data_IF_551020630684
#
_entry.id   IF_551020630684
#
_cell.length_a   1.000
_cell.length_b   1.000
_cell.length_c   1.000
_cell.angle_alpha   90.00
_cell.angle_beta   90.00
_cell.angle_gamma   90.00
#
_symmetry.space_group_name_H-M   'P 1'
#
loop_
_entity.id
_entity.type
_entity.pdbx_description
1 polymer ?
#
# COMPACT_ATOMS: atom_id res chain seq x y z
N UNK A 1 -20.70 1.44 -31.26
CA UNK A 1 -20.52 2.49 -29.90
C UNK A 1 -20.11 2.11 -29.03
N UNK A 2 -18.74 2.10 -29.29
CA UNK A 2 -17.31 2.18 -28.35
C UNK A 2 -17.93 2.75 -26.91
N UNK A 3 -18.73 2.44 -25.58
CA UNK A 3 -18.66 2.31 -24.80
C UNK A 3 -17.61 2.67 -24.28
N UNK A 4 -16.89 3.19 -24.03
CA UNK A 4 -15.34 3.35 -23.03
C UNK A 4 -15.60 3.18 -21.66
N UNK A 5 -15.26 1.82 -21.23
CA UNK A 5 -15.53 1.22 -19.66
C UNK A 5 -14.86 2.84 -18.66
N UNK A 6 -15.71 3.45 -17.87
CA UNK A 6 -15.01 3.96 -16.99
C UNK A 6 -13.96 3.40 -16.44
N UNK A 7 -13.00 4.14 -16.37
CA UNK A 7 -11.47 3.12 -15.94
C UNK A 7 -11.99 3.45 -13.98
N UNK A 8 -12.04 4.46 -13.49
CA UNK A 8 -12.63 4.71 -11.74
C UNK A 8 -13.96 4.93 -12.10
N UNK A 9 -14.83 3.61 -10.47
CA UNK A 9 -16.46 3.93 -9.93
C UNK A 9 -16.30 4.52 -8.85
N UNK A 10 -17.25 5.03 -8.63
CA UNK A 10 -17.63 5.46 -7.45
C UNK A 10 -17.79 4.27 -6.36
N UNK A 11 -17.01 3.91 -4.73
CA UNK A 11 -17.44 3.05 -3.95
C UNK A 11 -18.72 3.30 -3.47
N UNK A 12 -19.28 4.58 -2.89
CA UNK A 12 -20.47 4.65 -2.58
C UNK A 12 -21.85 4.71 -3.63
N UNK A 13 -22.92 4.23 -3.01
CA UNK A 13 -24.09 4.39 -3.86
C UNK A 13 -24.23 5.69 -3.87
N UNK A 14 -24.97 6.26 -4.13
CA UNK A 14 -26.14 7.65 -4.26
C UNK A 14 -26.97 7.88 -2.93
N UNK A 15 -27.05 6.62 -2.35
CA UNK A 15 -27.84 6.87 -0.96
C UNK A 15 -26.56 6.77 -0.22
N UNK A 16 -25.62 6.17 -0.16
CA UNK A 16 -24.42 6.48 0.93
C UNK A 16 -23.82 7.78 0.76
N UNK A 17 -23.79 8.35 -0.27
CA UNK A 17 -23.33 9.27 -0.27
C UNK A 17 -23.89 10.50 0.07
N UNK A 18 -25.15 10.48 0.13
CA UNK A 18 -26.19 11.48 0.60
C UNK A 18 -26.33 11.59 2.25
N UNK A 19 -26.25 10.07 2.64
CA UNK A 19 -26.28 10.42 3.95
C UNK A 19 -25.46 10.85 4.84
N UNK A 20 -23.92 10.33 3.85
CA UNK A 20 -22.35 11.00 4.46
C UNK A 20 -22.39 12.14 4.17
N UNK A 21 -22.91 12.72 3.21
CA UNK A 21 -22.69 14.37 2.94
C UNK A 21 -23.85 15.05 4.15
N UNK A 22 -24.87 14.61 4.59
CA UNK A 22 -25.30 15.03 5.60
C UNK A 22 -25.17 14.75 7.30
N UNK A 23 -24.46 13.66 7.28
CA UNK A 23 -23.47 13.60 8.42
C UNK A 23 -22.50 14.60 8.44
N UNK A 24 -21.64 15.11 7.67
CA UNK A 24 -20.64 15.48 7.25
C UNK A 24 -21.07 16.91 7.80
N UNK A 25 -22.43 17.91 6.88
CA UNK A 25 -22.75 19.01 7.35
C UNK A 25 -23.29 18.92 8.55
N UNK A 26 -23.66 17.89 9.62
CA UNK A 26 -24.15 18.38 10.69
C UNK A 26 -23.20 18.14 11.92
N UNK A 27 -21.80 17.55 11.36
CA UNK A 27 -20.63 17.27 12.15
C UNK A 27 -19.94 18.80 11.69
N UNK A 28 -20.34 19.67 10.67
CA UNK A 28 -19.71 21.09 10.24
C UNK A 28 -20.25 22.25 11.55
N UNK A 29 -22.05 22.01 11.42
CA UNK A 29 -22.59 22.60 12.31
C UNK A 29 -22.31 22.38 13.89
N UNK A 30 -21.90 21.43 13.67
CA UNK A 30 -21.70 21.15 15.30
C UNK A 30 -20.38 21.75 16.14
N UNK A 31 -19.40 21.43 14.88
CA UNK A 31 -18.00 22.39 15.19
C UNK A 31 -18.10 23.88 15.17
N UNK A 32 -18.95 24.41 14.10
CA UNK A 32 -18.87 25.58 14.49
C UNK A 32 -19.80 26.15 15.38
N UNK A 33 -20.87 25.35 16.03
CA UNK A 33 -21.78 26.00 17.66
C UNK A 33 -20.58 25.84 18.84
N UNK A 34 -19.77 24.87 18.76
CA UNK A 34 -18.31 24.66 19.61
C UNK A 34 -17.98 25.87 19.77
N UNK A 35 -17.12 26.24 18.16
CA UNK A 35 -15.92 27.75 18.52
C UNK A 35 -16.73 28.72 18.80
N UNK A 36 -17.98 29.12 18.35
CA UNK A 36 -18.87 29.84 18.97
C UNK A 36 -18.65 30.09 19.89
N UNK A 37 -19.65 28.60 20.81
CA UNK A 37 -19.66 28.76 22.05
C UNK A 37 -17.76 28.55 23.06
N UNK A 38 -16.52 27.99 22.36
CA UNK A 38 -15.31 28.06 23.17
C UNK A 38 -15.13 29.57 22.53
N UNK A 39 -14.80 30.19 21.84
CA UNK A 39 -14.05 31.71 21.82
C UNK A 39 -15.22 32.78 22.65
N UNK A 40 -16.33 32.07 23.30
CA UNK A 40 -16.53 33.66 24.56
C UNK A 40 -15.66 33.73 25.35
N UNK A 41 -15.78 34.84 25.49
CA UNK A 41 -14.66 35.54 26.52
C UNK A 41 -14.38 34.87 27.95
N UNK A 42 -15.75 34.74 28.39
CA UNK A 42 -15.91 33.91 29.75
C UNK A 42 -14.78 32.53 29.87
N UNK A 43 -14.33 31.89 28.80
CA UNK A 43 -13.78 30.85 28.74
C UNK A 43 -12.15 31.23 28.57
N UNK A 44 -11.65 32.42 28.66
CA UNK A 44 -10.12 32.74 28.57
C UNK A 44 -9.64 33.52 30.30
N UNK A 45 -9.97 32.12 30.70
CA UNK A 45 -8.62 32.16 32.24
C UNK A 45 -7.34 32.95 32.25
N UNK A 46 -6.48 32.21 30.73
CA UNK A 46 -5.59 33.44 30.16
C UNK A 46 -5.24 32.79 29.21
N UNK A 47 -4.84 33.99 28.37
CA UNK A 47 -4.45 34.54 26.92
C UNK A 47 -3.70 33.21 26.46
N UNK A 48 -2.25 33.57 27.13
CA UNK A 48 -1.51 32.21 26.55
C UNK A 48 -2.20 30.78 26.14
N UNK A 49 -2.69 30.27 27.15
CA UNK A 49 -3.61 28.72 27.33
C UNK A 49 -4.18 28.66 27.17
N UNK A 50 -5.13 29.93 26.69
CA UNK A 50 -6.97 29.68 25.84
C UNK A 50 -5.90 29.67 24.44
N UNK A 51 -4.80 30.45 23.65
CA UNK A 51 -4.99 30.37 22.68
C UNK A 51 -3.59 29.24 22.13
N UNK A 52 -3.15 28.60 22.95
CA UNK A 52 -2.58 27.75 22.59
C UNK A 52 -3.40 26.10 22.62
N UNK A 53 -4.67 26.19 23.64
CA UNK A 53 -5.59 25.08 23.54
C UNK A 53 -6.62 25.45 22.27
N UNK A 54 -6.90 26.60 21.87
CA UNK A 54 -7.52 26.75 20.86
C UNK A 54 -6.72 25.87 19.51
N UNK A 55 -5.33 26.48 19.44
CA UNK A 55 -4.85 25.56 17.99
C UNK A 55 -4.31 24.40 18.28
N UNK A 56 -4.07 24.09 19.49
CA UNK A 56 -4.52 22.47 19.18
C UNK A 56 -5.98 21.21 18.82
N UNK A 57 -7.00 22.07 19.64
CA UNK A 57 -8.42 21.65 19.07
C UNK A 57 -8.84 21.70 17.48
N UNK A 58 -8.12 23.25 17.15
CA UNK A 58 -8.44 23.39 15.90
C UNK A 58 -7.78 22.28 14.74
N UNK A 59 -6.50 21.86 15.33
CA UNK A 59 -5.38 20.85 14.53
C UNK A 59 -5.99 19.72 14.85
N UNK A 60 -6.72 19.57 16.31
CA UNK A 60 -7.72 18.01 16.02
C UNK A 60 -8.98 17.52 14.77
N UNK A 61 -9.36 18.92 14.97
CA UNK A 61 -10.61 19.12 14.27
C UNK A 61 -10.42 19.02 13.17
N UNK A 62 -9.34 19.09 12.32
CA UNK A 62 -8.49 19.15 10.88
C UNK A 62 -8.52 18.09 10.55
N UNK A 63 -8.21 17.07 11.24
CA UNK A 63 -8.33 15.69 11.30
C UNK A 63 -9.44 14.87 10.35
N UNK A 64 -10.27 14.75 11.29
CA UNK A 64 -11.25 14.42 10.47
C UNK A 64 -12.40 15.00 9.73
N UNK A 65 -11.90 16.39 9.49
CA UNK A 65 -12.15 17.53 8.34
C UNK A 65 -11.50 16.58 7.00
N UNK A 66 -10.26 16.39 7.12
CA UNK A 66 -9.64 15.83 6.03
C UNK A 66 -9.86 14.40 5.97
N UNK A 67 -10.10 13.85 6.67
CA UNK A 67 -10.35 11.86 6.39
C UNK A 67 -11.93 12.35 5.63
N UNK A 68 -12.76 13.03 6.32
CA UNK A 68 -14.55 13.26 5.45
C UNK A 68 -14.01 13.71 4.35
N UNK A 69 -13.26 14.56 3.92
CA UNK A 69 -12.67 15.19 2.53
C UNK A 69 -12.61 13.94 1.22
N UNK A 70 -11.72 12.99 2.04
CA UNK A 70 -11.63 12.37 0.87
C UNK A 70 -11.99 11.32 1.05
N UNK A 71 -13.03 10.59 2.04
CA UNK A 71 -13.80 9.66 1.91
C UNK A 71 -15.06 9.71 1.34
N UNK A 72 -15.51 11.56 1.20
CA UNK A 72 -16.68 11.94 0.28
C UNK A 72 -16.34 11.68 -1.40
N UNK A 73 -14.52 11.16 -1.53
CA UNK A 73 -14.33 11.16 -3.20
C UNK A 73 -13.93 9.65 -3.43
N UNK A 74 -13.94 8.75 -2.75
CA UNK A 74 -13.49 7.35 -2.75
C UNK A 74 -14.33 6.87 -4.14
N UNK A 75 -12.81 6.71 -5.00
CA UNK A 75 -13.35 5.69 -6.03
C UNK A 75 -12.03 4.31 -5.88
N UNK A 76 -12.55 3.28 -7.02
CA UNK A 76 -11.79 2.06 -7.10
C UNK A 76 -12.12 1.78 -8.55
N UNK A 77 -10.85 1.34 -8.55
CA UNK A 77 -10.54 0.73 -10.21
C UNK A 77 -12.22 0.30 -10.77
N UNK A 78 -12.72 0.40 -11.90
CA UNK A 78 -13.75 -0.80 -12.26
C UNK A 78 -13.61 -2.22 -12.17
N UNK A 79 -14.31 -3.05 -11.81
CA UNK A 79 -14.23 -4.64 -11.76
C UNK A 79 -14.33 -5.03 -12.99
N UNK A 80 -14.96 -3.89 -13.97
CA UNK A 80 -15.34 -4.54 -15.26
C UNK A 80 -14.04 -4.20 -16.37
N UNK A 81 -12.84 -3.84 -16.03
CA UNK A 81 -11.75 -3.89 -17.02
C UNK A 81 -11.35 -4.92 -16.97
N UNK A 82 -11.06 -5.26 -18.37
CA UNK A 82 -9.94 -6.86 -18.15
C UNK A 82 -9.14 -6.99 -18.04
N UNK A 83 -8.66 -7.87 -17.26
CA UNK A 83 -7.56 -7.97 -16.96
C UNK A 83 -6.27 -8.07 -18.20
N UNK A 84 -4.76 -7.71 -18.25
CA UNK A 84 -4.43 -8.14 -19.31
C UNK A 84 -3.53 -8.95 -19.40
N UNK A 85 -3.60 -9.65 -20.35
CA UNK A 85 -3.01 -11.12 -20.26
C UNK A 85 -1.83 -11.13 -21.28
N UNK A 86 -0.79 -12.28 -20.48
CA UNK A 86 0.50 -12.42 -21.60
C UNK A 86 1.32 -11.43 -21.34
N UNK A 87 0.93 -10.81 -19.33
CA UNK A 87 2.05 -10.29 -18.96
C UNK A 87 3.45 -11.08 -18.52
N UNK A 88 4.79 -10.79 -18.69
CA UNK A 88 5.58 -10.85 -17.55
C UNK A 88 5.74 -10.65 -16.34
N UNK A 89 5.27 -11.41 -15.44
CA UNK A 89 5.09 -11.11 -14.17
C UNK A 89 5.91 -11.57 -13.17
N UNK A 90 6.30 -11.03 -11.71
CA UNK A 90 6.77 -11.71 -10.70
C UNK A 90 6.26 -11.21 -9.71
N UNK A 91 5.79 -12.33 -8.25
CA UNK A 91 5.87 -12.14 -7.00
C UNK A 91 7.06 -12.23 -6.45
N UNK A 92 7.60 -11.32 -5.07
CA UNK A 92 8.20 -11.54 -5.17
C UNK A 92 7.99 -11.34 -3.14
N UNK A 93 8.33 -12.34 -2.39
CA UNK A 93 8.31 -11.92 -0.96
C UNK A 93 9.94 -11.80 -0.22
N UNK A 94 9.98 -10.49 0.70
CA UNK A 94 11.26 -10.48 1.03
C UNK A 94 11.64 -11.04 2.50
N UNK A 95 12.56 -11.74 3.11
CA UNK A 95 13.00 -12.15 4.19
C UNK A 95 14.28 -11.33 5.06
N UNK A 96 13.71 -11.01 6.14
CA UNK A 96 14.97 -11.11 6.86
C UNK A 96 15.50 -11.99 7.88
N UNK A 97 16.93 -12.40 8.28
CA UNK A 97 17.06 -12.79 9.31
C UNK A 97 16.21 -13.67 10.30
N UNK A 98 16.16 -12.89 10.71
CA UNK A 98 15.12 -12.61 12.15
C UNK A 98 13.34 -12.85 11.87
N UNK A 99 13.41 -13.49 10.76
CA UNK A 99 12.12 -14.03 10.25
C UNK A 99 12.01 -15.27 10.13
N UNK A 100 11.21 -15.90 10.67
CA UNK A 100 10.79 -17.48 10.93
C UNK A 100 10.69 -17.79 9.34
N UNK A 101 11.40 -18.77 8.65
CA UNK A 101 10.85 -19.44 7.52
C UNK A 101 9.53 -20.01 7.15
N UNK A 102 9.28 -20.68 8.52
CA UNK A 102 7.79 -21.11 8.62
C UNK A 102 6.28 -19.82 8.06
N UNK A 103 7.19 -18.71 8.67
CA UNK A 103 5.88 -17.66 8.22
C UNK A 103 5.84 -17.62 6.94
N UNK A 104 7.45 -17.11 6.07
CA UNK A 104 7.62 -16.95 4.87
C UNK A 104 7.17 -18.04 4.22
N UNK A 105 6.91 -19.31 4.37
CA UNK A 105 6.30 -20.36 3.70
C UNK A 105 5.00 -20.33 3.49
N UNK A 106 4.37 -19.59 4.05
CA UNK A 106 2.77 -19.50 4.32
C UNK A 106 2.44 -18.74 2.90
N UNK A 107 3.21 -17.77 3.24
CA UNK A 107 3.24 -16.29 2.36
C UNK A 107 3.53 -17.39 0.42
N UNK A 108 4.88 -17.99 0.54
CA UNK A 108 5.14 -18.29 -0.88
C UNK A 108 4.21 -19.41 -1.47
N UNK A 109 3.52 -20.41 -0.38
CA UNK A 109 2.40 -21.19 -0.73
C UNK A 109 1.19 -20.48 -1.45
N UNK A 110 0.67 -19.19 -0.96
CA UNK A 110 -0.41 -18.64 -1.64
C UNK A 110 0.22 -18.24 -2.34
N UNK A 111 1.49 -17.21 -2.75
CA UNK A 111 1.89 -16.85 -4.25
C UNK A 111 1.64 -17.73 -5.15
N UNK A 112 2.20 -18.93 -5.10
CA UNK A 112 1.98 -20.05 -5.57
C UNK A 112 0.83 -20.33 -6.09
N UNK A 113 0.00 -20.36 -5.34
CA UNK A 113 -1.35 -20.42 -5.63
C UNK A 113 -2.63 -19.60 -6.57
N UNK A 114 -1.43 -18.96 -6.56
CA UNK A 114 -2.34 -17.42 -8.22
C UNK A 114 -2.29 -18.62 -9.26
N UNK A 115 -3.60 -17.88 -9.77
CA UNK A 115 -3.87 -18.45 -11.27
C UNK A 115 -3.21 -17.85 -12.36
N UNK A 116 -2.91 -16.67 -12.22
CA UNK A 116 -2.29 -15.46 -13.57
C UNK A 116 -0.82 -16.59 -13.24
N UNK A 117 -0.57 -16.68 -14.63
CA UNK A 117 0.96 -17.04 -14.78
C UNK A 117 2.10 -16.08 -14.72
N UNK A 118 2.87 -16.67 -13.26
CA UNK A 118 3.93 -15.37 -12.93
C UNK A 118 5.32 -16.49 -12.84
N UNK A 119 6.32 -15.92 -12.15
CA UNK A 119 7.23 -16.58 -11.21
C UNK A 119 7.16 -16.15 -9.62
N UNK A 120 7.23 -16.74 -8.86
CA UNK A 120 7.16 -16.71 -7.45
C UNK A 120 8.59 -16.55 -6.81
N UNK A 121 9.08 -15.57 -6.33
CA UNK A 121 10.88 -15.23 -5.82
C UNK A 121 10.72 -15.15 -4.49
N UNK A 122 11.78 -15.91 -4.01
CA UNK A 122 12.10 -15.51 -2.37
C UNK A 122 13.51 -14.60 -2.26
N UNK A 123 12.94 -13.19 -1.66
CA UNK A 123 14.38 -12.03 -1.68
C UNK A 123 15.10 -12.74 -0.19
N UNK A 124 15.51 -13.50 0.24
CA UNK A 124 16.38 -13.52 1.34
C UNK A 124 17.67 -12.77 1.95
N UNK A 125 17.90 -12.57 2.60
CA UNK A 125 19.31 -11.38 3.15
C UNK A 125 20.47 -12.81 3.46
N UNK A 126 19.51 -13.99 3.98
CA UNK A 126 20.76 -14.54 4.70
C UNK A 126 19.93 -16.71 4.06
N UNK A 127 19.98 -16.80 3.09
CA UNK A 127 19.23 -18.47 2.67
C UNK A 127 19.84 -19.36 3.17
N UNK A 128 19.16 -20.38 3.99
CA UNK A 128 19.67 -21.68 4.44
C UNK A 128 19.47 -22.80 3.44
N UNK A 129 20.57 -23.73 3.58
CA UNK A 129 20.12 -24.96 2.55
C UNK A 129 18.86 -25.49 2.85
N UNK A 130 18.06 -25.40 3.61
CA UNK A 130 17.11 -25.69 4.05
C UNK A 130 15.91 -24.91 3.05
N UNK A 131 16.24 -23.45 2.82
CA UNK A 131 14.86 -22.35 2.05
C UNK A 131 15.66 -22.69 1.18
N UNK A 132 16.80 -23.49 0.38
CA UNK A 132 17.23 -23.14 -0.61
C UNK A 132 16.36 -25.12 -1.33
N UNK A 133 16.26 -25.63 -0.66
CA UNK A 133 15.91 -27.34 -1.11
C UNK A 133 14.66 -27.06 -0.69
N UNK A 134 13.86 -26.54 -0.05
CA UNK A 134 12.42 -25.68 -0.07
C UNK A 134 11.87 -25.75 -1.60
N UNK A 135 12.88 -23.97 -1.56
CA UNK A 135 12.41 -23.25 -2.95
C UNK A 135 12.54 -24.22 -3.89
N UNK A 136 13.78 -24.68 -4.36
CA UNK A 136 13.77 -25.67 -5.38
C UNK A 136 12.89 -26.73 -5.51
N UNK A 137 12.30 -27.60 -4.59
CA UNK A 137 11.01 -28.42 -4.74
C UNK A 137 9.96 -27.87 -5.14
N UNK A 138 9.46 -26.46 -4.99
CA UNK A 138 8.66 -25.69 -4.64
C UNK A 138 8.25 -24.76 -6.16
N UNK A 139 9.37 -24.83 -7.21
CA UNK A 139 9.53 -23.62 -8.04
C UNK A 139 9.73 -22.71 -7.55
N UNK A 140 10.39 -22.36 -6.82
CA UNK A 140 10.81 -20.58 -5.91
C UNK A 140 11.80 -20.13 -6.40
N UNK A 141 12.21 -19.01 -7.12
CA UNK A 141 13.45 -18.31 -7.32
C UNK A 141 14.09 -18.13 -6.09
N UNK A 142 15.20 -18.22 -5.96
CA UNK A 142 15.65 -17.38 -4.59
C UNK A 142 16.94 -16.26 -5.46
N UNK A 143 16.40 -14.95 -4.76
CA UNK A 143 17.18 -13.72 -4.82
C UNK A 143 18.28 -13.52 -3.60
N UNK A 144 19.42 -13.15 -3.36
CA UNK A 144 20.00 -12.78 -1.85
C UNK A 144 21.17 -11.93 -2.42
N UNK A 145 21.13 -11.00 -1.42
CA UNK A 145 22.50 -9.89 -1.79
C UNK A 145 23.17 -10.51 -0.81
N UNK A 146 23.74 -11.90 -0.42
CA UNK A 146 24.86 -11.78 0.46
C UNK A 146 25.53 -11.88 -0.07
N UNK A 147 26.80 -11.10 0.50
CA UNK A 147 28.10 -11.12 0.04
C UNK A 147 28.17 -9.70 -1.44
N UNK A 148 27.21 -9.28 -2.02
CA UNK A 148 27.19 -8.45 -2.59
C UNK A 148 27.47 -6.89 -1.73
N UNK A 149 28.67 -6.36 -2.05
CA UNK A 149 29.32 -5.15 -1.01
C UNK A 149 28.40 -4.29 -1.16
N UNK A 150 28.01 -3.81 -2.56
CA UNK A 150 27.75 -2.77 -3.12
C UNK A 150 25.89 -2.21 -3.09
N UNK A 151 25.27 -4.03 -2.21
CA UNK A 151 24.05 -3.63 -1.65
C UNK A 151 23.97 -3.66 0.00
N UNK A 152 25.37 -3.36 0.69
CA UNK A 152 25.22 -3.58 2.17
C UNK A 152 25.73 -2.42 2.49
N UNK A 153 25.81 -1.17 2.19
CA UNK A 153 26.06 0.33 2.26
C UNK A 153 25.99 0.38 4.10
N UNK A 154 26.86 1.10 4.48
CA UNK A 154 25.99 1.91 5.80
C UNK A 154 25.66 3.08 5.52
N UNK A 155 24.82 4.23 4.64
CA UNK A 155 24.33 4.93 4.20
C UNK A 155 23.27 4.27 2.97
N UNK A 156 21.96 4.93 2.98
CA UNK A 156 21.26 5.17 1.96
C UNK A 156 21.60 5.39 0.62
N UNK A 157 21.14 5.03 -0.60
CA UNK A 157 20.81 4.03 -0.59
C UNK A 157 21.21 2.78 -0.69
N UNK A 158 20.36 1.76 -0.50
CA UNK A 158 21.00 -0.16 -0.56
C UNK A 158 21.65 -0.24 1.08
N UNK A 159 20.75 0.13 2.16
CA UNK A 159 21.51 0.06 3.15
C UNK A 159 21.80 -1.79 4.03
N UNK A 160 22.56 -2.08 4.34
CA UNK A 160 22.95 -2.84 5.15
C UNK A 160 21.45 -3.07 6.44
N UNK A 161 20.91 -4.51 6.42
CA UNK A 161 19.89 -5.31 7.12
C UNK A 161 18.59 -3.96 6.77
N UNK A 162 17.99 -3.50 5.41
CA UNK A 162 17.04 -3.05 5.03
C UNK A 162 16.25 -3.58 3.98
N UNK A 163 14.84 -3.79 3.89
CA UNK A 163 14.06 -4.26 2.80
C UNK A 163 14.54 -3.13 1.56
N UNK A 164 15.00 -2.32 1.15
CA UNK A 164 15.11 -1.70 0.23
C UNK A 164 16.43 -2.00 -0.21
N UNK A 165 17.32 -2.22 0.08
CA UNK A 165 18.78 -2.73 -0.84
C UNK A 165 18.07 -4.47 -1.12
N UNK A 166 17.39 -5.19 -0.49
CA UNK A 166 17.34 -6.25 -0.83
C UNK A 166 16.65 -6.64 -1.60
N UNK A 167 15.55 -5.20 -2.33
CA UNK A 167 14.41 -5.40 -3.16
C UNK A 167 15.17 -4.92 -4.22
N UNK A 168 16.09 -3.60 -3.78
CA UNK A 168 16.76 -3.24 -5.32
C UNK A 168 17.87 -4.05 -5.77
N UNK A 169 18.49 -4.95 -4.92
CA UNK A 169 19.50 -6.48 -5.51
C UNK A 169 18.46 -7.27 -6.34
N UNK A 170 17.34 -7.33 -6.09
CA UNK A 170 16.23 -8.28 -6.94
C UNK A 170 15.88 -7.72 -7.93
N UNK A 171 15.71 -6.04 -7.77
CA UNK A 171 14.98 -5.35 -9.50
C UNK A 171 16.30 -5.26 -9.98
N UNK A 172 17.81 -4.79 -10.07
CA UNK A 172 18.81 -4.97 -10.47
C UNK A 172 19.22 -6.10 -11.50
N UNK A 173 19.10 -7.48 -10.67
CA UNK A 173 19.81 -8.55 -11.39
C UNK A 173 18.60 -9.45 -11.62
N UNK A 174 17.44 -8.94 -11.47
CA UNK A 174 16.56 -9.84 -12.03
C UNK A 174 14.99 -9.14 -12.43
N UNK A 175 14.62 -8.43 -11.77
CA UNK A 175 13.24 -7.53 -12.16
C UNK A 175 13.46 -6.74 -13.65
N UNK A 176 14.17 -5.94 -13.73
CA UNK A 176 14.10 -5.04 -14.75
C UNK A 176 14.35 -5.50 -16.23
N UNK A 177 14.67 -6.89 -16.15
CA UNK A 177 15.08 -7.15 -17.67
C UNK A 177 13.93 -8.51 -17.80
N UNK A 178 13.88 -9.17 -16.81
CA UNK A 178 12.77 -10.09 -16.63
C UNK A 178 11.10 -10.22 -16.79
N UNK A 179 11.12 -9.13 -16.03
CA UNK A 179 9.54 -8.72 -15.54
C UNK A 179 8.80 -7.41 -16.61
N UNK A 180 7.74 -7.24 -17.04
CA UNK A 180 6.99 -6.22 -16.73
C UNK A 180 6.18 -5.67 -15.59
N UNK A 181 6.19 -6.32 -14.61
CA UNK A 181 4.97 -6.29 -13.26
C UNK A 181 6.47 -6.93 -12.40
N UNK A 182 6.07 -6.21 -11.12
CA UNK A 182 6.41 -6.97 -10.22
C UNK A 182 5.21 -6.66 -8.41
N UNK A 183 5.07 -7.74 -8.02
CA UNK A 183 4.39 -7.54 -6.99
C UNK A 183 5.42 -7.92 -5.81
N UNK A 184 5.33 -6.75 -5.10
CA UNK A 184 6.42 -7.20 -3.75
C UNK A 184 5.58 -7.45 -2.50
N UNK A 185 5.40 -8.47 -1.54
CA UNK A 185 5.02 -9.09 -0.41
C UNK A 185 6.35 -8.47 0.63
N UNK A 186 5.18 -8.53 1.83
CA UNK A 186 6.49 -8.99 3.37
C UNK A 186 6.02 -9.81 3.77
N UNK A 187 6.83 -11.28 4.66
CA UNK A 187 7.32 -12.31 4.79
C UNK A 187 5.67 -12.73 5.35
N UNK A 188 4.72 -12.00 6.02
CA UNK A 188 3.69 -12.63 6.89
C UNK A 188 2.58 -11.72 6.04
N UNK A 189 2.58 -11.38 4.87
CA UNK A 189 1.46 -11.11 4.41
C UNK A 189 0.83 -12.35 3.07
N UNK A 190 -0.09 -12.92 3.51
CA UNK A 190 -0.39 -14.03 2.86
C UNK A 190 -1.67 -13.60 1.57
N UNK A 191 -1.06 -13.68 0.79
CA UNK A 191 -2.55 -13.14 -0.23
C UNK A 191 -3.37 -14.15 -0.62
N UNK A 192 -4.88 -13.70 -0.34
CA UNK A 192 -6.17 -14.84 -1.01
C UNK A 192 -6.14 -14.80 -2.54
N UNK A 193 -6.92 -16.16 -2.73
CA UNK A 193 -7.25 -16.61 -3.77
C UNK A 193 -7.90 -15.45 -5.08
N UNK A 194 -6.95 -14.97 -6.12
CA UNK A 194 -7.46 -14.06 -6.89
C UNK A 194 -6.20 -12.58 -6.72
N UNK A 195 -5.78 -12.52 -5.71
CA UNK A 195 -5.14 -11.35 -5.47
C UNK A 195 -4.19 -10.53 -6.71
N UNK A 196 -3.50 -11.82 -7.19
CA UNK A 196 -2.33 -10.85 -8.52
C UNK A 196 -3.30 -10.62 -9.37
N UNK A 197 -4.50 -10.86 -9.87
CA UNK A 197 -5.25 -10.69 -11.20
C UNK A 197 -6.00 -9.30 -11.20
N UNK A 198 -6.07 -9.38 -9.83
CA UNK A 198 -6.75 -7.75 -9.23
C UNK A 198 -6.17 -7.04 -9.07
N UNK A 199 -4.54 -7.27 -8.38
CA UNK A 199 -3.79 -6.14 -8.36
C UNK A 199 -2.82 -6.03 -10.32
N UNK A 200 -3.12 -6.91 -10.71
CA UNK A 200 -2.98 -6.61 -12.25
C UNK A 200 -3.78 -5.40 -13.31
N UNK A 201 -4.91 -5.71 -12.79
CA UNK A 201 -6.51 -5.31 -13.65
C UNK A 201 -6.06 -3.78 -13.33
N UNK A 202 -5.86 -2.86 -12.98
CA UNK A 202 -5.63 -1.47 -12.90
C UNK A 202 -4.29 -1.43 -13.99
N UNK A 203 -3.54 -2.09 -14.22
CA UNK A 203 -2.68 -1.74 -15.07
C UNK A 203 -3.02 -2.04 -16.77
N UNK A 204 -3.92 -2.18 -17.13
CA UNK A 204 -4.69 -1.86 -18.33
C UNK A 204 -4.48 -0.35 -18.69
N UNK A 205 -4.65 0.67 -17.51
CA UNK A 205 -4.25 1.82 -18.10
C UNK A 205 -2.67 1.54 -18.50
N UNK A 206 -1.70 2.41 -19.69
CA UNK A 206 -0.67 2.23 -19.46
C UNK A 206 0.00 3.96 -18.59
N UNK A 207 -0.35 4.41 -17.95
CA UNK A 207 -0.11 5.43 -17.55
C UNK A 207 -0.07 5.03 -16.24
N UNK A 208 -0.53 3.95 -15.10
CA UNK A 208 -0.53 3.42 -14.06
C UNK A 208 0.37 2.91 -14.01
N UNK A 209 1.94 3.53 -13.23
CA UNK A 209 3.10 3.00 -12.37
C UNK A 209 3.02 1.81 -11.61
N UNK A 210 2.37 1.92 -10.52
CA UNK A 210 2.00 1.43 -9.27
C UNK A 210 0.45 1.01 -8.72
N UNK A 211 0.09 -0.12 -8.29
CA UNK A 211 -0.67 -0.71 -7.64
C UNK A 211 -0.66 -1.06 -5.76
N UNK A 212 -1.59 -0.66 -5.15
CA UNK A 212 -1.77 -0.59 -3.93
C UNK A 212 -2.71 -1.46 -3.75
N UNK A 213 -2.83 -2.43 -2.41
CA UNK A 213 -3.90 -3.00 -1.72
C UNK A 213 -3.96 -2.76 -0.43
N UNK A 214 -5.16 -3.29 0.09
CA UNK A 214 -5.34 -2.68 1.45
C UNK A 214 -4.29 -3.53 2.26
N UNK A 215 -3.61 -3.51 3.81
CA UNK A 215 -3.04 -4.34 4.05
C UNK A 215 -4.44 -4.31 5.52
N UNK A 216 -4.84 -5.93 5.71
CA UNK A 216 -5.64 -5.84 6.64
C UNK A 216 -5.04 -6.69 7.69
N UNK A 217 -4.58 -6.64 8.91
CA UNK A 217 -3.90 -7.29 10.13
C UNK A 217 -5.27 -8.14 10.88
N UNK A 218 -6.21 -8.94 10.93
CA UNK A 218 -7.19 -9.34 11.13
C UNK A 218 -7.30 -10.87 11.99
N UNK A 219 -6.44 -11.36 11.91
CA UNK A 219 -5.96 -12.67 12.14
C UNK A 219 -5.63 -12.58 14.04
N UNK A 220 -5.12 -11.63 14.34
CA UNK A 220 -4.68 -11.49 15.52
C UNK A 220 -5.73 -10.35 16.57
N UNK A 221 -6.86 -9.60 15.34
CA UNK A 221 -7.67 -9.19 15.99
C UNK A 221 -8.51 -9.69 17.22
N UNK A 222 -8.83 -10.54 17.51
CA UNK A 222 -9.55 -10.87 18.84
C UNK A 222 -8.84 -11.20 19.65
N UNK A 223 -7.47 -11.64 19.64
CA UNK A 223 -6.50 -11.50 20.81
C UNK A 223 -6.26 -10.55 21.46
N UNK A 224 -6.36 -9.45 21.10
CA UNK A 224 -6.32 -8.29 22.55
C UNK A 224 -7.17 -6.93 21.80
N UNK A 225 -7.00 -5.97 22.50
CA UNK A 225 -7.25 -4.72 22.49
C UNK A 225 -6.98 -3.91 21.16
N UNK A 226 -5.53 -4.32 21.47
CA UNK A 226 -4.60 -3.34 21.17
C UNK A 226 -4.15 -3.83 19.34
N UNK A 227 -4.49 -5.27 19.57
CA UNK A 227 -4.40 -5.98 18.03
C UNK A 227 -5.48 -5.28 16.93
N UNK A 228 -7.03 -5.06 17.55
CA UNK A 228 -7.91 -5.06 17.46
C UNK A 228 -8.08 -3.43 16.38
N UNK A 229 -7.44 -2.21 17.96
CA UNK A 229 -7.51 -1.36 17.40
C UNK A 229 -6.69 -0.91 16.10
N UNK A 230 -5.17 -1.54 15.92
CA UNK A 230 -4.31 -2.13 15.09
C UNK A 230 -5.10 -2.17 13.62
N UNK A 231 -6.50 -2.90 13.36
CA UNK A 231 -7.45 -3.35 12.31
C UNK A 231 -7.61 -2.23 12.48
N UNK A 232 -8.74 -1.41 13.17
CA UNK A 232 -9.46 -0.44 13.01
C UNK A 232 -8.38 0.69 11.99
N UNK A 233 -7.22 1.01 12.82
CA UNK A 233 -6.21 1.98 12.22
C UNK A 233 -6.04 1.68 10.62
N UNK A 234 -5.16 0.59 10.72
CA UNK A 234 -4.54 0.52 9.05
C UNK A 234 -5.81 0.00 8.20
N UNK A 235 -7.54 -0.27 8.44
CA UNK A 235 -8.73 -0.49 7.61
C UNK A 235 -9.09 0.48 7.23
N UNK A 236 -8.60 2.09 8.33
CA UNK A 236 -9.30 3.46 7.77
C UNK A 236 -8.45 3.70 7.10
N UNK A 237 -6.90 3.72 7.13
CA UNK A 237 -5.72 4.42 6.30
C UNK A 237 -6.00 3.84 4.82
N UNK A 238 -5.85 2.31 5.53
CA UNK A 238 -5.22 1.86 3.57
C UNK A 238 -6.61 2.06 2.92
N UNK A 239 -7.49 1.37 3.43
CA UNK A 239 -9.17 1.18 3.08
C UNK A 239 -9.62 2.35 2.04
N UNK A 240 -10.54 3.42 2.93
CA UNK A 240 -11.13 4.46 2.95
C UNK A 240 -10.81 5.83 2.12
N UNK A 241 -8.99 6.34 2.99
CA UNK A 241 -8.14 7.09 2.93
C UNK A 241 -7.46 7.32 1.30
N UNK A 242 -7.34 5.94 1.57
CA UNK A 242 -6.62 5.75 -0.08
C UNK A 242 -7.33 5.69 -1.64
N UNK A 243 -8.82 4.70 -1.04
CA UNK A 243 -9.59 5.17 -1.99
C UNK A 243 -10.34 6.82 -2.20
N UNK A 244 -9.78 7.43 -1.54
CA UNK A 244 -10.04 8.87 -1.82
C UNK A 244 -9.28 9.50 -2.24
N UNK A 245 -7.67 9.52 -1.76
CA UNK A 245 -6.63 10.02 -2.58
C UNK A 245 -6.87 9.33 -3.97
N UNK A 246 -7.33 8.40 -4.70
CA UNK A 246 -7.37 8.17 -5.84
C UNK A 246 -8.08 8.38 -6.90
N UNK A 247 -9.27 9.51 -6.35
CA UNK A 247 -10.22 10.54 -6.77
C UNK A 247 -9.34 11.69 -7.63
N UNK A 248 -8.04 11.89 -7.37
CA UNK A 248 -7.37 13.25 -7.99
C UNK A 248 -6.11 13.11 -6.92
N UNK A 249 -5.79 12.68 -6.23
CA UNK A 249 -4.62 12.72 -5.65
C UNK A 249 -4.27 10.90 -5.71
N UNK A 250 -2.40 11.01 -5.78
CA UNK A 250 -1.92 9.66 -5.39
C UNK A 250 -2.13 9.06 -4.60
N UNK A 251 -2.73 7.68 -4.56
CA UNK A 251 -2.74 6.83 -3.44
C UNK A 251 -1.20 6.31 -3.05
N UNK A 252 -0.86 6.31 -1.34
CA UNK A 252 0.38 5.73 -1.64
C UNK A 252 0.83 4.41 -1.89
N UNK A 253 1.84 3.80 -2.29
CA UNK A 253 2.35 2.74 -1.98
C UNK A 253 2.24 2.22 -0.72
N UNK A 254 1.98 1.08 -0.53
CA UNK A 254 1.58 0.35 1.11
C UNK A 254 2.98 -0.45 0.94
N UNK A 255 3.75 -0.20 1.97
CA UNK A 255 5.08 -0.96 2.27
C UNK A 255 5.02 -2.72 2.31
N UNK A 256 3.98 -3.07 2.69
CA UNK A 256 3.94 -4.42 3.12
C UNK A 256 3.36 -5.26 2.00
N UNK A 257 2.82 -4.62 1.22
CA UNK A 257 2.64 -5.31 -0.40
C UNK A 257 1.84 -4.19 -1.29
N UNK A 258 2.91 -3.92 -2.79
CA UNK A 258 2.22 -3.12 -3.70
C UNK A 258 3.31 -3.87 -5.19
N UNK A 259 2.08 -3.78 -6.09
CA UNK A 259 2.49 -3.71 -7.50
C UNK A 259 3.40 -2.71 -8.28
N UNK A 260 4.42 -3.06 -9.08
CA UNK A 260 4.90 -1.88 -9.98
C UNK A 260 4.99 -2.24 -11.35
N UNK A 261 5.23 -0.98 -12.72
CA UNK A 261 5.46 -1.57 -13.74
C UNK A 261 6.96 -1.48 -13.38
N UNK A 262 7.55 -1.94 -14.01
CA UNK A 262 9.22 -2.24 -13.92
C UNK A 262 9.71 -1.31 -14.69
N UNK A 263 9.16 -0.63 -15.83
CA UNK A 263 9.30 0.61 -16.50
C UNK A 263 9.60 1.68 -16.09
N UNK A 264 8.48 1.75 -14.97
CA UNK A 264 8.52 3.06 -14.04
C UNK A 264 9.19 3.46 -13.45
N UNK A 265 9.48 2.09 -12.16
CA UNK A 265 10.40 2.03 -11.01
C UNK A 265 11.67 2.69 -11.63
N UNK A 266 12.35 1.74 -12.51
CA UNK A 266 13.54 1.98 -13.77
C UNK A 266 13.69 3.93 -14.13
N UNK A 267 12.47 4.12 -14.46
CA UNK A 267 12.39 5.68 -15.19
C UNK A 267 12.91 6.33 -13.80
N UNK A 268 12.45 5.97 -12.90
CA UNK A 268 12.24 6.98 -11.26
C UNK A 268 13.52 7.17 -10.78
N UNK A 269 14.86 5.95 -11.08
CA UNK A 269 15.54 5.41 -10.59
C UNK A 269 15.63 4.36 -9.29
N UNK A 270 14.74 3.62 -9.37
CA UNK A 270 14.37 2.13 -8.54
C UNK A 270 13.47 3.08 -7.40
N UNK A 271 13.67 2.23 -6.11
CA UNK A 271 12.93 1.54 -5.20
C UNK A 271 13.26 3.56 -4.45
N UNK A 272 12.42 4.15 -3.38
CA UNK A 272 12.99 5.10 -2.71
C UNK A 272 14.30 4.60 -1.54
N UNK A 273 15.13 5.70 -1.58
CA UNK A 273 16.29 5.35 -0.76
C UNK A 273 16.55 5.99 0.67
N UNK A 274 15.32 4.92 1.17
CA UNK A 274 15.13 5.48 3.03
C UNK A 274 14.47 4.18 3.41
N UNK A 275 14.14 4.41 4.95
CA UNK A 275 13.40 3.43 5.41
C UNK A 275 11.98 3.38 4.61
N UNK A 276 11.19 4.01 5.05
CA UNK A 276 9.50 4.38 3.96
C UNK A 276 9.76 4.25 2.55
N UNK A 277 10.78 3.09 2.25
CA UNK A 277 10.67 3.59 0.22
C UNK A 277 9.92 3.64 -0.39
N UNK A 278 8.63 3.14 0.68
CA UNK A 278 7.26 2.90 0.15
C UNK A 278 7.00 4.56 -0.28
N UNK A 279 6.74 5.19 0.56
CA UNK A 279 6.42 6.75 0.68
C UNK A 279 7.42 7.48 -0.29
N UNK A 280 8.48 7.32 -0.27
CA UNK A 280 9.30 8.13 -1.38
C UNK A 280 9.19 7.64 -2.68
N UNK A 281 8.83 5.81 -3.03
CA UNK A 281 8.64 5.44 -4.19
C UNK A 281 7.45 6.11 -4.43
N UNK A 282 6.54 6.30 -4.15
CA UNK A 282 5.18 7.04 -4.66
C UNK A 282 5.34 8.66 -4.57
N UNK A 283 6.31 9.30 -4.06
CA UNK A 283 6.26 10.77 -4.38
C UNK A 283 7.14 10.79 -5.85
N UNK A 284 8.54 9.94 -5.90
CA UNK A 284 9.00 9.61 -7.06
C UNK A 284 7.95 9.67 -8.16
N UNK A 285 7.15 8.45 -8.43
CA UNK A 285 6.27 7.97 -9.04
C UNK A 285 5.37 9.41 -9.60
N UNK A 286 5.10 9.95 -8.89
CA UNK A 286 4.32 10.89 -8.73
C UNK A 286 4.90 12.06 -9.73
N UNK A 287 5.73 12.58 -9.15
CA UNK A 287 6.86 13.97 -9.57
C UNK A 287 6.96 13.25 -11.16
N UNK A 288 7.29 12.21 -11.74
CA UNK A 288 7.43 11.74 -12.61
C UNK A 288 5.91 11.37 -13.43
N UNK A 289 5.13 11.90 -13.13
CA UNK A 289 3.89 11.77 -13.71
C UNK A 289 2.93 10.14 -13.83
N UNK A 290 3.95 9.32 -13.08
CA UNK A 290 3.47 8.16 -12.84
C UNK A 290 1.84 7.87 -12.37
N UNK A 291 0.83 7.16 -12.22
CA UNK A 291 -0.46 7.12 -11.69
C UNK A 291 -0.26 6.03 -10.46
N UNK A 292 -0.58 6.27 -9.41
CA UNK A 292 -0.73 5.48 -8.70
C UNK A 292 -2.36 4.51 -8.50
N UNK A 293 -2.73 3.39 -8.09
CA UNK A 293 -4.00 2.97 -8.07
C UNK A 293 -4.28 2.15 -6.88
N UNK A 294 -5.34 2.43 -6.03
CA UNK A 294 -5.28 1.67 -4.65
C UNK A 294 -6.40 0.90 -5.56
N UNK A 295 -6.70 -0.44 -4.57
CA UNK A 295 -7.76 -1.46 -4.70
C UNK A 295 -8.35 -1.75 -3.68
N UNK A 296 -9.84 -1.51 -3.73
CA UNK A 296 -10.53 -1.67 -2.46
C UNK A 296 -10.72 -3.16 -2.20
N UNK A 297 -10.69 -4.21 -3.20
CA UNK A 297 -11.10 -5.65 -2.29
C UNK A 297 -10.03 -5.94 -3.05
N UNK A 298 -8.87 -6.24 -2.14
CA UNK A 298 -7.85 -7.06 -2.09
C UNK A 298 -8.48 -7.98 -1.25
N UNK A 299 -8.78 -9.46 -1.54
CA UNK A 299 -8.85 -10.33 -0.91
C UNK A 299 -7.10 -10.26 0.41
N UNK A 300 -7.46 -9.57 1.23
CA UNK A 300 -6.14 -9.21 1.58
C UNK A 300 -5.45 -10.15 2.73
N UNK A 301 -4.14 -10.51 2.30
CA UNK A 301 -3.63 -11.22 3.58
C UNK A 301 -4.05 -11.26 5.21
N UNK A 302 -4.46 -12.57 4.91
CA UNK A 302 -4.84 -12.67 7.02
C UNK A 302 -3.53 -13.04 7.98
#
# INVERSE_FOLDING_TARGET
MNISIPYLVDIMTQRQKVFFNVLFALWLIFAAVFWIWWLDESHVVGRLGFVLNSTLIAWNMMMPAYFFFFVAKMKKPNPKLPIPKGLLVAMVVTKAPSEPFEVVKKTLSAMLSQKYAHDTWLADEDPTEEVYQWCKRNGVFVSTRKGAVEYHRPKWPRKTKCKEGNLAYFYDNYGYYRYEFVIQMDADHVPEAGYLEEMLRPFADPAVGYVSAPSICDANAKKSWAARARLYAEATLHGPLQSGYNAGWAPLCIGSHYAVRTKALKEIGGLGPELAEDHTTTLMMNANKWRGNPRNRCNCPR
#
